data_IF_422597135138
#
_entry.id   IF_422597135138
#
_cell.length_a   1.000
_cell.length_b   1.000
_cell.length_c   1.000
_cell.angle_alpha   90.00
_cell.angle_beta   90.00
_cell.angle_gamma   90.00
#
_symmetry.space_group_name_H-M   'P 1'
#
loop_
_entity.id
_entity.type
_entity.pdbx_description
1 polymer ?
#
# COMPACT_ATOMS: atom_id res chain seq x y z
N UNK A 1 0.13 -13.21 22.01
CA UNK A 1 1.10 -13.10 21.03
C UNK A 1 0.67 -11.53 19.86
N UNK A 2 1.52 -10.95 20.15
CA UNK A 2 1.71 -9.59 19.12
C UNK A 2 2.17 -9.64 18.14
N UNK A 3 1.54 -10.02 16.77
CA UNK A 3 1.82 -9.75 15.57
C UNK A 3 2.86 -9.26 14.96
N UNK A 4 3.72 -9.45 14.20
CA UNK A 4 4.85 -8.64 13.45
C UNK A 4 3.97 -7.43 13.18
N UNK A 5 4.18 -6.17 13.83
CA UNK A 5 3.83 -4.75 13.28
C UNK A 5 4.84 -3.93 12.83
N UNK A 6 4.58 -3.41 11.66
CA UNK A 6 5.52 -2.27 11.00
C UNK A 6 4.69 -1.05 10.47
N UNK A 7 5.22 0.21 10.68
CA UNK A 7 4.73 1.23 10.21
C UNK A 7 5.07 1.59 8.43
N UNK A 8 4.45 1.97 7.76
CA UNK A 8 4.83 2.08 6.42
C UNK A 8 6.00 2.58 5.54
N UNK A 9 6.12 3.98 5.94
CA UNK A 9 6.94 4.76 6.08
C UNK A 9 8.61 4.41 6.88
N UNK A 10 8.73 3.54 7.73
CA UNK A 10 9.82 2.92 8.63
C UNK A 10 10.22 1.99 7.45
N UNK A 11 9.41 1.40 6.58
CA UNK A 11 10.15 0.33 6.01
C UNK A 11 10.22 1.35 4.53
N UNK A 12 10.27 2.24 4.23
CA UNK A 12 11.30 2.65 2.91
C UNK A 12 12.85 3.23 3.21
N UNK A 13 13.37 2.56 2.54
CA UNK A 13 14.86 2.43 2.36
C UNK A 13 15.24 1.37 3.61
N UNK A 14 14.64 0.63 3.67
CA UNK A 14 15.00 -0.98 4.97
C UNK A 14 15.70 -2.00 4.36
N UNK A 15 16.73 -2.21 4.61
CA UNK A 15 17.27 -3.32 3.91
C UNK A 15 16.70 -4.56 3.79
N UNK A 16 16.62 -5.35 2.34
CA UNK A 16 16.07 -6.43 2.18
C UNK A 16 17.61 -7.63 2.49
N UNK A 17 17.35 -8.37 3.06
CA UNK A 17 18.46 -9.43 3.05
C UNK A 17 17.65 -10.75 2.65
N UNK A 18 18.63 -12.05 2.58
CA UNK A 18 17.97 -13.23 2.59
C UNK A 18 18.48 -13.93 3.37
N UNK A 19 18.13 -15.56 3.71
CA UNK A 19 18.49 -16.09 4.98
C UNK A 19 20.05 -16.63 4.99
N UNK A 20 20.91 -16.32 3.96
CA UNK A 20 22.34 -16.74 3.97
C UNK A 20 23.16 -15.25 4.47
N UNK A 21 22.30 -14.07 4.56
CA UNK A 21 22.70 -12.80 5.11
C UNK A 21 23.14 -12.38 4.12
N UNK A 22 23.05 -12.51 2.89
CA UNK A 22 23.32 -11.85 1.57
C UNK A 22 22.37 -10.17 1.09
N UNK A 23 22.68 -8.92 1.11
CA UNK A 23 22.07 -7.90 1.04
C UNK A 23 21.26 -8.02 -0.73
N UNK A 24 20.31 -8.32 -0.48
CA UNK A 24 19.31 -8.81 -1.93
C UNK A 24 18.56 -6.88 -2.58
N UNK A 25 18.46 -6.08 -1.65
CA UNK A 25 17.92 -4.78 -2.05
C UNK A 25 17.60 -3.82 -0.71
N UNK A 26 17.16 -2.73 -1.23
CA UNK A 26 16.16 -2.04 -0.04
C UNK A 26 14.36 -1.91 -0.54
N UNK A 27 13.73 -1.59 0.32
CA UNK A 27 12.30 -1.80 0.26
C UNK A 27 12.32 -0.75 -0.10
N UNK A 28 11.28 -0.10 -0.83
CA UNK A 28 10.91 0.97 -1.35
C UNK A 28 9.89 1.77 -1.70
N UNK A 29 8.92 0.49 -1.42
CA UNK A 29 7.12 0.31 -1.49
C UNK A 29 6.79 -0.76 -0.77
N UNK A 30 5.07 -0.84 -0.26
CA UNK A 30 4.37 -1.85 -0.03
C UNK A 30 3.42 -1.65 -0.96
N UNK A 31 2.89 -2.63 -1.55
CA UNK A 31 1.73 -2.86 -2.40
C UNK A 31 0.58 -3.59 -1.57
N UNK A 32 -0.53 -2.94 -1.71
CA UNK A 32 -1.48 -3.50 -1.31
C UNK A 32 -2.43 -3.66 -2.35
N UNK A 33 -3.81 -4.48 -2.09
CA UNK A 33 -5.02 -4.35 -2.95
C UNK A 33 -6.49 -4.12 -1.71
N UNK A 34 -7.12 -3.16 -2.10
CA UNK A 34 -8.74 -2.89 -1.74
C UNK A 34 -9.25 -4.34 -1.20
N UNK A 35 -10.34 -4.13 -0.38
CA UNK A 35 -11.06 -4.83 -0.50
C UNK A 35 -12.76 -4.10 0.18
N UNK A 36 -13.55 -4.94 -0.32
CA UNK A 36 -14.81 -3.90 -0.15
C UNK A 36 -15.48 -3.85 0.89
N UNK A 37 -15.15 -4.93 1.86
CA UNK A 37 -15.90 -4.70 3.27
C UNK A 37 -14.78 -5.12 4.35
N UNK A 38 -13.67 -4.90 3.86
CA UNK A 38 -12.34 -5.43 5.17
C UNK A 38 -11.18 -5.02 4.75
N UNK A 39 -10.06 -4.58 5.64
CA UNK A 39 -9.15 -3.82 5.85
C UNK A 39 -8.48 -4.04 4.40
N UNK A 40 -7.45 -3.35 3.45
CA UNK A 40 -6.73 -3.91 2.61
C UNK A 40 -5.90 -4.67 2.62
N UNK A 41 -5.88 -5.83 1.89
CA UNK A 41 -4.83 -7.03 2.32
C UNK A 41 -3.02 -6.23 1.35
N UNK A 42 -2.69 -6.66 2.37
CA UNK A 42 -0.38 -6.58 1.93
C UNK A 42 -0.67 -7.59 0.65
N UNK A 43 0.19 -7.27 -0.39
CA UNK A 43 0.41 -8.56 -1.63
C UNK A 43 1.91 -8.49 -1.22
N UNK A 44 2.45 -7.32 -1.17
CA UNK A 44 3.78 -7.72 -1.17
C UNK A 44 4.68 -6.52 -1.18
N UNK A 45 6.18 -6.12 -1.56
CA UNK A 45 6.96 -5.14 -1.10
C UNK A 45 6.98 -4.78 -2.75
N UNK A 46 7.72 -3.30 -3.40
CA UNK A 46 8.50 -3.22 -4.22
C UNK A 46 9.50 -3.00 -3.76
N UNK A 47 10.83 -3.55 -3.96
CA UNK A 47 12.35 -3.55 -3.46
C UNK A 47 13.09 -2.77 -4.95
N UNK A 48 14.08 -1.60 -4.70
CA UNK A 48 15.05 -0.87 -5.18
C UNK A 48 16.40 -1.97 -5.26
N UNK A 49 16.54 -2.92 -6.42
CA UNK A 49 17.96 -3.59 -6.23
C UNK A 49 19.09 -3.18 -6.77
N UNK A 50 20.19 -4.17 -7.19
CA UNK A 50 21.44 -3.24 -7.83
C UNK A 50 21.16 -2.70 -9.75
N UNK A 51 21.63 -2.08 -9.72
CA UNK A 51 21.54 -1.32 -11.39
C UNK A 51 19.84 -0.66 -10.97
N UNK A 52 19.50 -0.16 -10.34
CA UNK A 52 18.41 1.35 -10.71
C UNK A 52 17.17 0.33 -11.30
N UNK A 53 16.80 -0.98 -10.75
CA UNK A 53 15.92 -2.25 -11.30
C UNK A 53 15.23 -2.14 -9.93
N UNK A 54 13.68 -2.51 -10.16
CA UNK A 54 12.65 -2.63 -9.08
C UNK A 54 12.45 -3.84 -9.37
N UNK A 55 12.21 -4.61 -8.06
CA UNK A 55 11.56 -6.24 -8.47
C UNK A 55 10.06 -6.30 -7.31
N UNK A 56 9.50 -6.66 -7.51
CA UNK A 56 8.06 -7.22 -6.71
C UNK A 56 8.49 -8.58 -5.53
N UNK A 57 8.48 -8.05 -4.51
CA UNK A 57 8.56 -8.94 -3.41
C UNK A 57 7.52 -9.29 -2.71
N UNK A 58 6.68 -10.66 -2.88
CA UNK A 58 5.60 -11.08 -2.56
C UNK A 58 5.92 -11.32 -0.80
N UNK A 59 4.46 -10.84 -0.51
CA UNK A 59 4.60 -10.77 1.33
C UNK A 59 4.41 -11.94 1.37
N UNK A 60 4.31 -13.31 0.87
CA UNK A 60 4.32 -15.01 1.72
C UNK A 60 5.71 -15.18 1.51
N UNK A 61 6.98 -14.59 0.95
CA UNK A 61 8.23 -14.83 1.18
C UNK A 61 8.86 -13.87 1.81
N UNK A 62 8.49 -13.09 2.27
CA UNK A 62 8.73 -12.54 3.83
C UNK A 62 8.76 -13.02 4.88
N UNK A 63 9.75 -13.17 5.47
CA UNK A 63 10.33 -14.24 7.17
C UNK A 63 9.78 -13.45 8.05
N UNK A 64 10.30 -12.21 8.32
CA UNK A 64 10.40 -11.32 9.33
C UNK A 64 10.56 -9.44 8.65
N UNK A 65 9.63 -9.11 9.44
CA UNK A 65 9.66 -7.28 9.38
C UNK A 65 10.40 -6.87 10.55
N UNK A 66 11.39 -6.22 10.74
CA UNK A 66 11.87 -5.78 12.26
C UNK A 66 13.05 -5.40 12.46
N UNK A 67 13.82 -4.94 13.79
CA UNK A 67 15.13 -5.35 13.60
C UNK A 67 15.56 -3.90 12.53
N UNK A 68 15.37 -2.91 11.94
CA UNK A 68 15.11 -2.37 10.95
C UNK A 68 15.86 -3.22 9.65
N UNK A 69 15.55 -4.49 9.49
CA UNK A 69 15.71 -5.09 8.35
C UNK A 69 14.45 -5.70 7.91
N UNK A 70 14.17 -6.51 6.60
CA UNK A 70 13.44 -7.74 5.83
C UNK A 70 14.25 -8.80 5.52
N UNK A 71 13.77 -9.65 6.20
CA UNK A 71 14.39 -11.05 5.86
C UNK A 71 13.24 -11.80 4.97
N UNK A 72 13.70 -12.51 3.48
CA UNK A 72 12.82 -13.28 2.82
C UNK A 72 13.68 -14.31 2.23
N UNK A 73 12.85 -15.01 1.72
CA UNK A 73 13.35 -16.66 1.85
C UNK A 73 13.66 -17.06 -0.18
N UNK A 74 13.65 -15.69 -1.14
CA UNK A 74 13.80 -15.87 -2.58
C UNK A 74 14.40 -15.05 -2.93
N UNK A 75 14.83 -15.44 -4.74
CA UNK A 75 15.28 -14.20 -5.43
C UNK A 75 14.14 -13.53 -5.80
N UNK A 76 14.57 -12.44 -6.36
CA UNK A 76 13.80 -11.57 -7.16
C UNK A 76 13.69 -12.10 -8.81
N UNK A 77 12.23 -11.84 -9.40
CA UNK A 77 12.05 -11.80 -10.46
C UNK A 77 12.82 -10.91 -11.62
N UNK A 78 13.30 -11.49 -12.81
CA UNK A 78 13.87 -10.86 -13.62
C UNK A 78 13.25 -10.04 -14.62
N UNK A 79 12.33 -10.18 -14.55
CA UNK A 79 11.04 -9.25 -15.03
C UNK A 79 10.95 -7.70 -15.07
N UNK A 80 11.69 -7.18 -13.76
CA UNK A 80 11.33 -6.02 -12.74
C UNK A 80 9.96 -5.87 -12.28
N UNK A 81 9.87 -4.68 -11.62
CA UNK A 81 8.33 -4.69 -10.97
C UNK A 81 7.62 -3.91 -12.46
N UNK A 82 5.96 -4.44 -12.06
CA UNK A 82 5.04 -3.77 -13.05
C UNK A 82 3.97 -3.76 -12.16
N UNK A 83 3.35 -3.18 -11.74
CA UNK A 83 2.24 -2.65 -10.82
C UNK A 83 0.82 -2.92 -11.56
N UNK A 84 0.11 -3.71 -11.21
CA UNK A 84 -0.76 -4.84 -11.88
C UNK A 84 -2.49 -3.53 -11.54
N UNK A 85 -3.33 -4.06 -12.36
CA UNK A 85 -4.29 -3.89 -12.06
C UNK A 85 -5.22 -3.70 -10.59
N UNK A 86 -6.03 -2.87 -9.69
CA UNK A 86 -5.97 -3.16 -8.54
C UNK A 86 -5.21 -3.17 -7.34
N UNK A 87 -4.00 -2.98 -7.60
CA UNK A 87 -2.83 -2.62 -6.86
C UNK A 87 -2.37 -1.47 -6.72
N UNK A 88 -2.61 -0.85 -5.17
CA UNK A 88 -1.93 0.58 -5.04
C UNK A 88 -0.38 0.40 -4.40
N UNK A 89 0.46 1.69 -4.47
CA UNK A 89 1.74 1.85 -3.62
C UNK A 89 1.11 2.74 -3.04
N UNK A 90 1.23 2.14 -1.54
CA UNK A 90 1.21 2.53 -0.34
C UNK A 90 1.68 4.61 -0.01
N UNK A 91 3.37 4.33 -0.26
CA UNK A 91 4.03 5.28 -0.41
C UNK A 91 3.75 6.09 -1.61
N UNK A 92 3.53 5.79 -2.21
CA UNK A 92 3.50 6.73 -4.28
C UNK A 92 1.67 7.01 -3.58
N UNK A 93 1.16 6.36 -4.12
CA UNK A 93 -0.32 6.90 -3.96
C UNK A 93 -1.43 6.70 -2.83
N UNK A 94 -1.33 6.27 -1.44
CA UNK A 94 -1.88 6.35 -0.50
C UNK A 94 -1.39 6.97 0.72
N UNK A 95 -0.21 7.15 1.02
CA UNK A 95 -0.11 8.44 1.99
C UNK A 95 -0.11 10.03 1.36
N UNK A 96 -0.54 10.69 1.80
CA UNK A 96 -0.85 12.24 1.81
C UNK A 96 -2.77 12.39 1.28
N UNK A 97 -3.12 11.43 1.13
CA UNK A 97 -4.29 11.10 0.75
C UNK A 97 -5.37 11.82 1.73
N UNK A 98 -6.37 12.65 1.59
CA UNK A 98 -7.11 13.07 2.07
C UNK A 98 -8.28 12.07 2.34
N UNK A 99 -9.04 11.81 3.79
CA UNK A 99 -9.87 11.15 4.08
C UNK A 99 -11.21 11.64 5.08
N UNK A 100 -11.78 10.96 5.15
CA UNK A 100 -13.48 11.63 6.43
C UNK A 100 -13.39 10.41 6.92
N UNK A 101 -13.27 11.23 8.40
CA UNK A 101 -13.18 10.32 9.67
C UNK A 101 -14.82 9.97 10.03
N UNK A 102 -15.21 9.59 10.90
CA UNK A 102 -16.50 9.08 11.32
C UNK A 102 -17.03 9.98 12.28
N UNK A 103 -16.51 11.07 12.05
CA UNK A 103 -16.79 12.57 12.87
C UNK A 103 -18.01 13.38 11.52
N UNK A 104 -16.95 13.06 10.51
CA UNK A 104 -17.53 14.30 9.36
C UNK A 104 -16.31 14.74 8.94
N UNK A 105 -15.20 15.13 10.16
CA UNK A 105 -14.54 15.81 9.75
C UNK A 105 -13.00 15.15 8.46
N UNK A 106 -12.41 16.35 7.88
CA UNK A 106 -11.08 15.28 6.98
C UNK A 106 -9.87 15.58 7.26
N UNK A 107 -9.09 14.17 7.33
CA UNK A 107 -7.82 14.17 7.64
C UNK A 107 -6.88 13.91 6.60
N UNK A 108 -5.57 14.00 6.52
CA UNK A 108 -4.46 13.30 5.48
C UNK A 108 -3.88 11.95 5.87
N UNK A 109 -3.85 11.82 5.21
CA UNK A 109 -3.26 10.13 5.58
C UNK A 109 -1.32 10.43 5.62
N UNK A 110 -0.63 10.27 6.77
CA UNK A 110 0.39 10.38 7.33
C UNK A 110 1.49 9.04 7.11
N UNK A 111 0.59 8.27 7.58
CA UNK A 111 1.12 6.71 7.91
C UNK A 111 0.41 5.49 7.75
N UNK A 112 0.67 4.41 7.71
CA UNK A 112 -0.25 3.51 8.00
C UNK A 112 0.61 2.26 8.80
N UNK A 113 0.10 1.92 9.61
CA UNK A 113 0.66 0.28 9.95
C UNK A 113 -0.39 -0.77 9.43
N UNK A 114 0.93 -2.26 8.87
CA UNK A 114 0.38 -2.78 8.86
C UNK A 114 0.96 -4.03 10.19
N UNK A 115 -0.15 -5.31 10.33
CA UNK A 115 0.51 -6.45 10.83
C UNK A 115 -0.02 -7.43 10.24
N UNK A 116 1.27 -8.39 10.73
CA UNK A 116 0.86 -10.39 10.39
C UNK A 116 -0.31 -10.61 11.51
N UNK A 117 -1.63 -10.74 10.96
CA UNK A 117 -2.61 -11.33 11.86
C UNK A 117 -2.62 -13.03 12.01
N UNK A 118 -3.51 -13.66 12.48
CA UNK A 118 -3.25 -14.97 13.17
C UNK A 118 -3.34 -15.84 11.75
N UNK A 119 -3.82 -15.82 11.23
CA UNK A 119 -3.93 -16.02 9.90
C UNK A 119 -2.53 -16.40 8.67
N UNK A 120 -1.67 -15.72 9.12
CA UNK A 120 -0.51 -15.34 8.34
C UNK A 120 -0.62 -14.25 7.28
N UNK A 121 -1.52 -13.90 6.90
CA UNK A 121 -1.91 -12.60 6.28
C UNK A 121 -1.72 -11.66 6.87
N UNK A 122 -1.00 -10.29 6.01
CA UNK A 122 -0.88 -8.82 6.46
C UNK A 122 -2.26 -8.30 6.07
N UNK A 123 -2.53 -7.48 6.92
CA UNK A 123 -3.86 -6.15 6.57
C UNK A 123 -2.58 -5.06 6.80
N UNK A 124 -3.82 -4.02 6.58
CA UNK A 124 -3.52 -2.84 7.32
C UNK A 124 -4.08 -2.43 8.86
N UNK A 125 -3.63 -2.17 9.94
CA UNK A 125 -4.44 -2.36 11.23
C UNK A 125 -4.67 -0.94 11.71
N UNK A 126 -3.67 -0.12 11.48
CA UNK A 126 -4.02 1.32 12.04
C UNK A 126 -3.52 2.33 10.77
N UNK A 127 -4.44 3.49 10.77
CA UNK A 127 -3.61 4.87 10.22
C UNK A 127 -3.70 5.95 11.12
N UNK A 128 -2.24 6.47 10.81
CA UNK A 128 -1.87 7.59 11.10
C UNK A 128 -1.95 8.74 10.34
N UNK A 129 -2.84 9.90 10.90
CA UNK A 129 -3.73 10.21 10.45
C UNK A 129 -3.25 12.59 10.83
N UNK A 130 -3.35 13.22 9.71
CA UNK A 130 -3.59 14.61 10.62
C UNK A 130 -4.17 15.41 9.99
N UNK A 131 -5.14 15.95 10.80
CA UNK A 131 -6.32 17.20 10.71
C UNK A 131 -5.21 18.07 10.22
N UNK A 132 -6.34 19.04 9.33
CA UNK A 132 -6.28 20.26 8.90
C UNK A 132 -5.72 21.47 9.75
N UNK A 133 -4.91 21.92 9.39
CA UNK A 133 -4.11 23.52 10.65
C UNK A 133 -5.64 24.16 10.59
N UNK A 134 -5.89 24.55 11.89
CA UNK A 134 -6.41 25.63 12.26
C UNK A 134 -6.30 27.37 12.09
N UNK A 135 -5.12 27.33 11.80
CA UNK A 135 -4.47 28.62 11.80
C UNK A 135 -2.95 28.59 10.69
N UNK A 136 -2.91 30.24 10.26
CA UNK A 136 -1.31 30.19 9.45
C UNK A 136 -0.33 29.43 10.28
N UNK A 137 0.25 29.16 11.61
CA UNK A 137 1.21 29.08 12.29
C UNK A 137 0.99 27.61 13.22
N UNK A 138 -0.50 27.29 13.09
CA UNK A 138 -0.54 26.03 14.10
C UNK A 138 -0.15 24.44 13.09
N UNK A 139 0.38 23.69 13.64
CA UNK A 139 0.50 22.31 13.30
C UNK A 139 -0.81 21.65 13.15
N UNK A 140 -0.92 20.96 12.11
CA UNK A 140 -2.65 20.01 12.55
C UNK A 140 -2.75 19.10 13.50
N UNK A 141 -3.72 18.65 14.08
CA UNK A 141 -3.88 18.01 15.36
C UNK A 141 -3.40 16.24 14.38
N UNK A 142 -2.34 15.67 15.41
CA UNK A 142 -2.10 14.12 14.64
C UNK A 142 -3.35 13.35 15.44
N UNK A 143 -3.85 12.23 14.63
CA UNK A 143 -4.26 10.85 15.17
C UNK A 143 -3.68 9.47 15.23
N UNK A 144 -3.69 8.61 16.08
CA UNK A 144 -3.68 7.46 15.34
C UNK A 144 -5.17 6.84 15.37
N UNK A 145 -5.84 6.16 14.23
CA UNK A 145 -6.82 5.72 14.48
C UNK A 145 -6.68 4.45 13.80
N UNK A 146 -7.71 3.38 14.35
CA UNK A 146 -8.30 2.09 13.66
C UNK A 146 -8.74 2.01 12.32
N UNK A 147 -8.06 1.18 11.47
CA UNK A 147 -8.32 1.29 9.86
C UNK A 147 -10.30 0.72 10.08
N UNK A 148 -11.09 0.05 10.82
CA UNK A 148 -12.27 0.16 10.85
C UNK A 148 -12.99 1.38 11.42
N UNK A 149 -12.29 2.28 11.90
CA UNK A 149 -13.36 4.00 12.51
C UNK A 149 -13.25 4.50 10.81
N UNK A 150 -12.85 4.01 10.18
CA UNK A 150 -12.58 5.31 8.55
C UNK A 150 -14.03 4.75 7.81
N UNK A 151 -14.45 5.62 7.38
CA UNK A 151 -15.51 6.01 6.52
C UNK A 151 -14.60 5.36 4.71
N UNK A 152 -14.64 4.60 4.41
CA UNK A 152 -13.95 4.06 3.75
C UNK A 152 -14.82 4.27 2.06
N UNK A 153 -15.65 4.91 2.15
CA UNK A 153 -16.46 5.11 0.66
C UNK A 153 -15.34 6.13 0.01
N UNK A 154 -14.50 7.09 0.68
CA UNK A 154 -13.71 7.92 -0.67
C UNK A 154 -12.59 7.39 -0.78
N UNK A 155 -11.81 5.86 -0.77
CA UNK A 155 -10.97 4.99 -1.32
C UNK A 155 -11.39 4.15 -2.07
N UNK A 156 -12.42 3.94 -2.31
CA UNK A 156 -13.30 2.70 -3.63
C UNK A 156 -13.33 3.87 -4.56
N UNK A 157 -13.38 5.02 -4.73
CA UNK A 157 -13.82 5.72 -6.18
C UNK A 157 -12.82 6.09 -6.85
N UNK A 158 -11.57 5.38 -6.43
CA UNK A 158 -10.21 5.34 -7.26
C UNK A 158 -11.02 3.77 -8.64
N UNK A 159 -11.69 3.66 -8.22
CA UNK A 159 -11.87 1.97 -9.14
C UNK A 159 -11.91 3.13 -11.03
N UNK A 160 -12.77 4.25 -10.49
CA UNK A 160 -12.89 4.96 -11.77
C UNK A 160 -11.65 5.72 -12.34
N UNK A 161 -10.81 6.33 -11.75
CA UNK A 161 -9.83 6.92 -12.43
C UNK A 161 -8.72 6.21 -12.90
N UNK A 162 -8.52 4.78 -12.22
CA UNK A 162 -7.06 3.68 -12.39
C UNK A 162 -8.11 3.09 -13.72
N UNK A 163 -9.45 2.76 -13.94
CA UNK A 163 -9.68 2.30 -15.01
C UNK A 163 -9.58 3.69 -16.34
N UNK A 164 -9.72 4.86 -15.87
CA UNK A 164 -9.85 5.68 -16.95
C UNK A 164 -8.28 5.88 -17.33
N UNK A 165 -7.04 5.82 -16.93
CA UNK A 165 -5.84 5.27 -16.93
C UNK A 165 -5.04 4.27 -17.12
N UNK A 166 -6.01 2.79 -17.11
CA UNK A 166 -5.87 1.79 -17.93
C UNK A 166 -6.76 1.97 -19.33
N UNK A 167 -7.03 2.83 -19.85
CA UNK A 167 -7.78 2.99 -20.93
C UNK A 167 -6.90 4.13 -21.94
N UNK A 168 -6.41 4.79 -21.01
CA UNK A 168 -5.96 6.06 -22.00
C UNK A 168 -4.11 5.10 -22.75
N UNK A 169 -3.80 4.43 -22.20
CA UNK A 169 -2.70 3.05 -22.84
C UNK A 169 -3.20 2.21 -23.55
N UNK A 170 -5.01 1.92 -23.70
CA UNK A 170 -5.06 1.21 -24.85
C UNK A 170 -5.98 1.02 -26.07
N UNK A 171 -5.73 0.90 -26.99
CA UNK A 171 -6.12 0.89 -28.45
C UNK A 171 -7.81 1.20 -28.53
N UNK A 172 -8.04 2.29 -29.48
CA UNK A 172 -9.32 2.23 -29.57
C UNK A 172 -10.08 1.45 -28.97
N UNK A 173 -10.01 0.34 -30.07
CA UNK A 173 -11.04 -0.56 -30.87
C UNK A 173 -10.88 -1.42 -29.10
N UNK A 174 -10.00 -1.63 -28.08
CA UNK A 174 -10.27 -2.75 -27.21
C UNK A 174 -10.66 -1.61 -25.75
N UNK A 175 -10.79 -0.58 -26.02
CA UNK A 175 -11.74 0.58 -24.96
C UNK A 175 -13.26 0.22 -24.94
N UNK A 176 -13.49 0.43 -25.91
CA UNK A 176 -14.78 -0.08 -26.49
C UNK A 176 -15.08 -1.45 -26.27
N UNK A 177 -14.85 -2.12 -26.23
CA UNK A 177 -15.00 -3.65 -26.06
C UNK A 177 -14.92 -4.14 -24.44
N UNK A 178 -14.37 -3.22 -24.09
CA UNK A 178 -14.33 -2.94 -22.51
C UNK A 178 -15.09 -2.70 -21.85
N UNK A 179 -16.19 -1.38 -21.90
CA UNK A 179 -16.63 -0.59 -21.67
C UNK A 179 -18.78 -1.22 -22.04
N UNK A 180 -18.30 -2.16 -23.14
CA UNK A 180 -19.33 -2.88 -23.65
C UNK A 180 -20.27 -4.36 -22.26
N UNK A 181 -18.83 -4.49 -22.19
CA UNK A 181 -18.51 -5.98 -20.74
C UNK A 181 -18.79 -5.30 -19.33
N UNK A 182 -19.11 -3.99 -19.25
CA UNK A 182 -19.59 -4.15 -17.77
C UNK A 182 -20.70 -4.19 -17.26
N UNK A 183 -21.48 -5.17 -16.33
CA UNK A 183 -22.69 -4.79 -15.78
C UNK A 183 -23.55 -4.30 -15.56
N UNK A 184 -24.59 -3.19 -16.20
CA UNK A 184 -25.68 -2.20 -15.96
C UNK A 184 -26.08 -2.60 -14.61
N UNK A 185 -25.07 -2.27 -13.09
CA UNK A 185 -25.54 -2.19 -12.14
C UNK A 185 -26.55 -3.47 -11.58
#
# INVERSE_FOLDING_TARGET
>A
MSGSKAFVARLHGVPVFDPAGDKAGKVRDVVLVNRSSDSPRIVGMVVDLSGKRRAFLSIGRVLSIGGGQVITTGRFSPKGFKQRGGEQLVMAEVLGRQVTLADGTSATIEDLSIERGRGGEWRIDEVFLRRPRTGPFSKGKTLLADWEDLRTDELADTDSEHILATFEDMPAADVASALLDLPTQ
#
